data_IF_978618750826
#
_entry.id   IF_978618750826
#
_cell.length_a   1.000
_cell.length_b   1.000
_cell.length_c   1.000
_cell.angle_alpha   90.00
_cell.angle_beta   90.00
_cell.angle_gamma   90.00
#
_symmetry.space_group_name_H-M   'P 1'
#
loop_
_entity.id
_entity.type
_entity.pdbx_description
1 polymer ?
#
# COMPACT_ATOMS: atom_id res chain seq x y z
N UNK A 1 -13.06 -5.23 -11.58
CA UNK A 1 -11.53 -5.80 -12.56
C UNK A 1 -9.99 -5.84 -11.63
N UNK A 2 -9.46 -6.45 -11.73
CA UNK A 2 -8.28 -6.72 -11.23
C UNK A 2 -7.06 -5.69 -12.10
N UNK A 3 -7.19 -4.90 -10.87
CA UNK A 3 -5.96 -3.61 -11.02
C UNK A 3 -4.35 -3.60 -11.67
N UNK A 4 -4.34 -5.06 -11.54
CA UNK A 4 -2.40 -5.41 -11.83
C UNK A 4 -2.57 -5.39 -12.87
N UNK A 5 -1.05 -4.86 -13.21
CA UNK A 5 -0.50 -4.08 -14.70
C UNK A 5 -1.85 -2.84 -15.08
N UNK A 6 -2.50 -2.12 -13.95
CA UNK A 6 -2.85 -0.86 -14.76
C UNK A 6 -2.50 0.09 -14.14
N UNK A 7 -2.19 1.45 -14.68
CA UNK A 7 -1.77 2.74 -13.86
C UNK A 7 -2.69 3.35 -12.86
N UNK A 8 -1.97 3.99 -11.66
CA UNK A 8 -3.59 4.65 -10.61
C UNK A 8 -4.39 6.16 -11.82
N UNK A 9 -4.95 6.15 -10.81
CA UNK A 9 -5.59 7.16 -11.85
C UNK A 9 -5.69 8.59 -11.23
N UNK A 10 -5.28 9.54 -11.63
CA UNK A 10 -5.38 10.69 -11.17
C UNK A 10 -5.99 11.04 -9.87
N UNK A 11 -6.15 11.32 -9.02
CA UNK A 11 -6.24 12.20 -7.46
C UNK A 11 -5.84 13.03 -6.82
N UNK A 12 -6.60 13.63 -5.72
CA UNK A 12 -5.61 14.80 -5.21
C UNK A 12 -6.51 14.81 -4.25
N UNK A 13 -6.15 14.87 -2.81
CA UNK A 13 -6.54 14.64 -1.61
C UNK A 13 -6.02 15.24 -0.42
N UNK A 14 -6.52 15.57 1.16
CA UNK A 14 -5.92 15.89 1.67
C UNK A 14 -5.50 14.97 3.16
N UNK A 15 -4.53 14.94 3.78
CA UNK A 15 -3.97 13.85 4.51
C UNK A 15 -3.08 14.47 5.72
N UNK A 16 -3.22 13.50 7.07
CA UNK A 16 -2.36 14.07 8.10
C UNK A 16 -1.31 13.29 8.14
N UNK A 17 0.05 13.95 8.26
CA UNK A 17 1.41 13.43 8.18
C UNK A 17 2.07 14.32 9.61
N UNK A 18 2.81 13.85 10.48
CA UNK A 18 3.54 14.11 11.67
C UNK A 18 2.85 15.84 11.92
N UNK A 19 2.19 15.75 12.40
CA UNK A 19 1.36 17.08 12.87
C UNK A 19 0.70 18.01 11.83
N UNK A 20 0.71 18.11 10.55
CA UNK A 20 0.55 18.74 9.90
C UNK A 20 -0.41 18.25 8.62
N UNK A 21 -1.47 18.89 7.98
CA UNK A 21 -1.97 18.57 6.93
C UNK A 21 -1.66 19.65 6.00
N UNK A 22 -1.54 18.12 5.02
CA UNK A 22 -0.82 18.09 3.66
C UNK A 22 -1.58 18.16 2.74
N UNK A 23 -1.21 18.15 1.46
CA UNK A 23 -2.29 17.58 -0.03
C UNK A 23 -1.17 16.62 -0.58
N UNK A 24 -1.86 15.94 -0.87
CA UNK A 24 -1.08 14.56 -1.51
C UNK A 24 -1.84 14.17 -2.86
N UNK A 25 -1.31 13.83 -3.95
CA UNK A 25 -1.46 13.75 -5.14
C UNK A 25 -0.39 12.76 -5.67
N UNK A 26 -0.82 12.38 -7.30
CA UNK A 26 0.21 11.71 -8.33
C UNK A 26 1.40 12.30 -8.00
N UNK A 27 1.13 13.69 -8.16
CA UNK A 27 3.22 14.10 -8.40
C UNK A 27 3.60 14.04 -7.45
N UNK A 28 3.16 13.51 -5.75
CA UNK A 28 4.25 13.35 -4.91
C UNK A 28 4.53 11.85 -4.93
N UNK A 29 3.70 10.90 -5.54
CA UNK A 29 4.22 9.40 -5.93
C UNK A 29 4.64 9.33 -7.08
N UNK A 30 4.99 9.90 -8.31
CA UNK A 30 5.86 10.17 -9.38
C UNK A 30 7.42 9.74 -8.96
N UNK A 31 7.79 8.67 -9.65
CA UNK A 31 8.78 8.38 -10.11
C UNK A 31 9.69 7.56 -8.26
N UNK A 32 8.46 7.43 -7.45
CA UNK A 32 8.87 6.41 -6.21
C UNK A 32 8.20 5.44 -6.33
N UNK A 33 8.50 4.21 -5.19
CA UNK A 33 7.66 3.25 -5.35
C UNK A 33 6.32 3.93 -4.04
N UNK A 34 5.20 3.28 -3.89
CA UNK A 34 4.16 3.84 -3.19
C UNK A 34 3.47 2.14 -2.85
N UNK A 35 3.25 2.66 -1.75
CA UNK A 35 2.40 1.61 -1.07
C UNK A 35 0.73 2.25 -0.51
N UNK A 36 -0.42 2.19 -1.05
CA UNK A 36 -1.73 2.21 -1.07
C UNK A 36 -2.55 1.38 0.10
N UNK A 37 -2.59 1.62 1.39
CA UNK A 37 -2.83 0.94 2.20
C UNK A 37 -4.54 1.28 2.43
N UNK A 38 -5.77 0.45 2.16
CA UNK A 38 -6.95 0.55 2.57
C UNK A 38 -7.37 0.34 3.91
N UNK A 39 -8.14 0.76 4.79
CA UNK A 39 -8.96 0.70 5.82
C UNK A 39 -10.18 0.96 5.93
N UNK A 40 -11.25 0.13 6.54
CA UNK A 40 -12.26 0.46 6.64
C UNK A 40 -12.56 1.96 7.29
N UNK A 41 -12.20 1.89 8.45
CA UNK A 41 -12.62 3.20 9.23
C UNK A 41 -11.89 3.62 10.35
N UNK A 42 -11.66 4.74 11.25
CA UNK A 42 -10.68 5.04 12.33
C UNK A 42 -11.38 4.83 13.26
N UNK A 43 -10.86 4.67 14.73
CA UNK A 43 -11.42 4.19 15.60
C UNK A 43 -12.18 2.94 15.83
N UNK A 44 -11.80 1.63 15.15
CA UNK A 44 -12.03 0.04 15.22
C UNK A 44 -11.13 -0.50 15.55
N UNK A 45 -11.19 -1.75 15.45
CA UNK A 45 -10.47 -2.79 15.86
C UNK A 45 -9.07 -3.56 15.08
N UNK A 46 -9.68 -4.44 14.49
CA UNK A 46 -8.48 -4.44 13.10
C UNK A 46 -7.50 -3.46 12.55
N UNK A 47 -7.75 -2.16 12.19
CA UNK A 47 -7.61 -1.53 11.79
C UNK A 47 -6.31 -0.65 12.18
N UNK A 48 -6.04 -0.10 13.72
CA UNK A 48 -5.39 0.14 14.10
C UNK A 48 -3.81 -0.82 14.41
N UNK A 49 -4.26 -2.50 14.36
CA UNK A 49 -3.26 -3.13 14.32
C UNK A 49 -2.48 -3.28 12.92
N UNK A 50 -2.94 -3.50 12.01
CA UNK A 50 -2.73 -3.19 10.79
C UNK A 50 -2.06 -2.29 10.51
N UNK A 51 -2.21 -0.90 10.97
CA UNK A 51 -1.40 0.04 10.38
C UNK A 51 0.10 0.48 11.15
N UNK A 52 -0.34 -0.32 12.49
CA UNK A 52 0.78 -0.14 13.73
C UNK A 52 1.95 -1.38 13.01
N UNK A 53 1.56 -2.61 12.62
CA UNK A 53 2.28 -3.08 12.28
C UNK A 53 3.25 -2.66 10.58
N UNK A 54 2.86 -1.55 9.95
CA UNK A 54 3.14 -1.02 9.05
C UNK A 54 4.08 0.06 9.35
N UNK A 55 3.66 0.57 10.44
CA UNK A 55 4.59 1.76 10.73
C UNK A 55 5.72 1.01 11.61
N UNK A 56 5.49 -0.50 11.91
CA UNK A 56 6.84 -0.91 12.56
C UNK A 56 7.70 -1.15 11.31
N UNK A 57 7.25 -0.83 10.08
CA UNK A 57 8.48 -1.62 9.04
C UNK A 57 8.63 -0.07 7.90
N UNK A 58 8.28 0.61 8.89
CA UNK A 58 8.35 1.96 7.97
C UNK A 58 10.09 2.84 7.29
N UNK A 59 10.44 2.27 8.95
CA UNK A 59 11.93 2.82 8.27
C UNK A 59 12.69 2.01 7.45
N UNK A 60 12.03 0.59 7.12
CA UNK A 60 12.83 -0.46 6.24
C UNK A 60 12.21 0.05 4.97
N UNK A 61 11.01 0.49 4.86
CA UNK A 61 10.77 1.00 3.43
C UNK A 61 11.45 1.95 3.03
N UNK A 62 11.25 3.10 3.55
CA UNK A 62 12.01 4.34 3.50
C UNK A 62 13.12 4.19 3.46
N UNK A 63 14.19 3.47 3.96
CA UNK A 63 15.40 3.13 3.20
C UNK A 63 15.28 2.76 1.77
N UNK A 64 14.11 2.08 1.01
CA UNK A 64 14.06 1.44 -0.09
C UNK A 64 13.33 2.20 -0.83
N UNK A 65 13.52 3.67 -0.68
CA UNK A 65 12.31 4.58 -1.79
C UNK A 65 11.09 4.21 -1.55
N UNK A 66 10.29 3.38 -0.80
CA UNK A 66 9.35 3.27 -0.63
C UNK A 66 8.55 4.22 0.15
N UNK A 67 7.38 4.91 0.00
CA UNK A 67 6.28 6.21 0.41
C UNK A 67 5.27 5.53 0.83
N UNK A 68 4.64 5.38 1.74
CA UNK A 68 2.82 4.79 2.52
C UNK A 68 2.02 5.61 2.37
N UNK A 69 1.22 5.17 2.06
CA UNK A 69 -0.24 5.93 1.79
C UNK A 69 -1.26 5.02 2.52
N UNK A 70 -1.89 5.38 4.10
CA UNK A 70 -3.01 4.74 4.59
C UNK A 70 -4.22 5.72 4.21
N UNK A 71 -5.12 5.04 3.43
CA UNK A 71 -6.43 5.54 3.24
C UNK A 71 -7.66 5.03 4.00
N UNK A 72 -8.53 5.81 4.52
CA UNK A 72 -10.29 5.48 4.46
C UNK A 72 -10.81 6.41 3.98
N UNK A 73 -12.11 6.45 4.25
CA UNK A 73 -13.30 7.40 4.28
C UNK A 73 -13.34 8.30 4.83
N UNK A 74 -12.71 8.31 5.70
CA UNK A 74 -12.51 9.23 6.79
C UNK A 74 -12.28 11.04 6.32
N UNK A 75 -11.90 11.98 7.29
CA UNK A 75 -11.09 12.92 7.10
C UNK A 75 -10.45 12.87 7.49
N UNK A 76 -8.69 14.16 7.21
CA UNK A 76 -7.71 14.33 7.99
C UNK A 76 -7.71 14.51 8.88
N UNK A 77 -9.09 15.40 9.26
CA UNK A 77 -9.67 15.61 10.73
C UNK A 77 -9.53 14.37 11.77
N UNK A 78 -10.18 13.40 11.80
CA UNK A 78 -10.45 12.35 12.26
C UNK A 78 -9.07 11.54 12.72
N UNK A 79 -8.27 11.49 11.60
CA UNK A 79 -7.04 11.25 11.37
C UNK A 79 -6.02 11.35 12.73
N UNK A 80 -5.91 13.28 12.23
CA UNK A 80 -5.18 13.45 13.28
C UNK A 80 -5.59 13.38 14.92
N UNK A 81 -7.14 13.26 15.12
CA UNK A 81 -7.56 13.19 16.67
C UNK A 81 -7.36 11.51 17.03
N UNK A 82 -7.41 10.72 15.60
CA UNK A 82 -6.92 9.29 16.30
C UNK A 82 -5.54 8.54 16.76
N UNK A 83 -4.77 9.30 15.71
CA UNK A 83 -3.03 9.84 16.09
C UNK A 83 -2.25 10.32 17.47
N UNK A 84 -3.53 11.41 17.84
CA UNK A 84 -3.61 12.15 19.13
C UNK A 84 -3.96 11.09 20.31
N UNK A 85 -4.73 9.80 20.05
CA UNK A 85 -5.90 9.65 21.16
C UNK A 85 -5.51 8.19 21.27
N UNK A 86 -4.93 7.48 20.20
CA UNK A 86 -3.97 6.10 20.26
C UNK A 86 -2.83 5.43 20.12
N UNK A 87 -2.20 4.83 21.31
CA UNK A 87 -0.99 4.97 21.48
C UNK A 87 0.02 3.49 19.72
N UNK A 88 -1.10 3.49 19.49
CA UNK A 88 -1.07 2.25 17.80
C UNK A 88 -0.94 3.46 16.92
N UNK A 89 -1.64 4.39 16.61
CA UNK A 89 -1.30 5.13 15.61
C UNK A 89 -0.98 6.24 15.67
N UNK A 90 -0.23 6.66 16.73
CA UNK A 90 0.65 8.13 17.01
C UNK A 90 1.78 7.59 16.67
N UNK A 91 2.25 6.43 16.90
CA UNK A 91 3.65 5.85 15.78
C UNK A 91 4.02 5.80 14.39
N UNK A 92 2.55 6.27 14.07
CA UNK A 92 2.52 6.45 12.22
C UNK A 92 3.42 7.74 11.79
N UNK A 93 4.22 7.67 10.64
CA UNK A 93 5.12 8.61 10.30
C UNK A 93 4.81 9.17 8.72
N UNK A 94 3.82 7.88 8.41
CA UNK A 94 3.52 8.23 6.76
C UNK A 94 2.26 9.12 6.73
N UNK A 95 1.61 9.29 5.58
CA UNK A 95 0.52 10.31 5.00
C UNK A 95 -0.79 9.17 5.33
N UNK A 96 -1.77 10.01 5.86
CA UNK A 96 -2.98 9.26 6.37
C UNK A 96 -3.92 10.23 5.45
N UNK A 97 -4.59 9.85 4.57
CA UNK A 97 -5.08 10.29 3.52
C UNK A 97 -6.94 10.33 3.92
N UNK A 98 -7.43 11.15 4.05
CA UNK A 98 -8.53 11.19 4.00
C UNK A 98 -9.39 10.94 3.09
N UNK A 99 -10.06 10.37 2.00
CA UNK A 99 -10.93 9.88 0.94
C UNK A 99 -12.57 9.94 1.54
N UNK A 100 -13.21 11.50 1.89
CA UNK A 100 -14.49 11.24 2.59
C UNK A 100 -15.63 11.68 1.10
N UNK A 101 -14.90 11.87 -0.23
CA UNK A 101 -16.37 11.29 -2.09
C UNK A 101 -15.79 9.89 -1.96
N UNK A 102 -14.90 8.95 -1.48
CA UNK A 102 -14.53 7.59 -2.22
C UNK A 102 -13.91 7.73 -3.10
N UNK A 103 -13.93 8.76 -3.57
CA UNK A 103 -12.89 9.48 -5.44
C UNK A 103 -11.66 7.56 -5.35
N UNK A 104 -11.15 8.26 -4.37
CA UNK A 104 -9.41 7.14 -4.33
C UNK A 104 -10.20 5.59 -4.28
N UNK A 105 -10.73 5.25 -3.56
CA UNK A 105 -11.14 4.01 -2.53
C UNK A 105 -12.12 3.52 -4.14
N UNK A 106 -12.79 3.93 -4.67
CA UNK A 106 -13.21 3.76 -6.13
C UNK A 106 -12.18 3.67 -7.02
N UNK A 107 -11.60 4.69 -7.35
CA UNK A 107 -10.04 4.43 -8.18
C UNK A 107 -9.57 3.04 -8.37
N UNK A 108 -8.98 2.85 -6.91
CA UNK A 108 -8.57 1.69 -6.36
C UNK A 108 -9.67 0.20 -6.67
N UNK A 109 -10.69 0.45 -6.77
CA UNK A 109 -12.17 -0.77 -7.06
C UNK A 109 -11.87 -1.73 -5.70
N UNK A 110 -12.31 -0.55 -4.55
CA UNK A 110 -12.10 -1.21 -3.29
C UNK A 110 -13.17 -0.48 -2.28
N UNK A 111 -14.06 0.22 -3.04
CA UNK A 111 -15.41 0.76 -2.42
C UNK A 111 -16.42 -0.37 -1.74
N UNK A 112 -17.33 -0.47 -0.52
CA UNK A 112 -18.05 -1.58 -0.02
C UNK A 112 -18.94 -0.21 -0.21
N UNK A 113 -20.01 0.10 -1.50
CA UNK A 113 -20.93 0.88 -2.07
C UNK A 113 -22.23 0.62 -1.23
N UNK A 114 -22.46 0.12 -0.11
CA UNK A 114 -23.41 -0.37 0.54
C UNK A 114 -23.23 0.15 2.05
N UNK A 115 -21.92 0.59 2.35
CA UNK A 115 -21.32 0.87 3.78
C UNK A 115 -20.35 2.18 3.86
N UNK A 116 -19.98 2.50 2.23
CA UNK A 116 -19.59 3.81 2.02
C UNK A 116 -17.99 3.71 3.04
N UNK A 117 -17.44 2.58 2.79
CA UNK A 117 -16.20 2.64 3.59
C UNK A 117 -15.58 1.56 2.85
N UNK A 118 -13.87 1.52 2.36
CA UNK A 118 -13.24 0.57 1.88
C UNK A 118 -12.92 -0.37 2.61
N UNK A 119 -12.61 -1.50 1.49
CA UNK A 119 -11.87 -2.76 1.78
C UNK A 119 -10.61 -2.76 2.22
N UNK A 120 -10.14 -3.48 2.86
CA UNK A 120 -9.19 -3.70 3.28
C UNK A 120 -8.15 -4.22 1.91
N UNK A 121 -7.46 -3.52 1.43
CA UNK A 121 -7.32 -3.72 0.50
C UNK A 121 -5.38 -2.82 0.42
N UNK A 122 -4.51 -3.41 -0.04
CA UNK A 122 -2.80 -2.97 -0.27
C UNK A 122 -2.54 -2.85 -1.40
N UNK A 123 -2.41 -2.26 -2.41
CA UNK A 123 -1.21 -1.99 -3.61
C UNK A 123 -0.22 -1.50 -3.40
N UNK A 124 0.70 -2.32 -4.01
CA UNK A 124 2.39 -1.84 -4.17
C UNK A 124 1.87 -1.28 -6.04
N UNK A 125 2.92 -0.01 -5.84
CA UNK A 125 2.91 0.78 -7.18
C UNK A 125 4.36 0.91 -7.42
N UNK A 126 4.34 1.22 -8.42
CA UNK A 126 6.04 1.20 -9.00
C UNK A 126 6.40 2.56 -9.32
N UNK A 127 7.56 3.17 -9.59
CA UNK A 127 8.01 4.28 -9.71
C UNK A 127 7.20 5.10 -11.29
N UNK A 128 6.58 4.28 -11.77
CA UNK A 128 6.18 4.59 -13.59
C UNK A 128 3.96 4.86 -12.88
N UNK A 129 3.89 4.43 -11.82
CA UNK A 129 2.71 4.39 -11.35
C UNK A 129 1.61 3.21 -11.75
N UNK A 130 2.32 1.89 -11.56
CA UNK A 130 1.93 0.74 -12.47
C UNK A 130 1.94 0.02 -11.16
N UNK A 131 0.45 -0.61 -10.80
CA UNK A 131 0.22 -1.76 -9.63
C UNK A 131 0.82 -2.73 -9.88
N UNK A 132 1.88 -3.34 -9.04
CA UNK A 132 3.00 -4.06 -9.15
C UNK A 132 2.30 -5.51 -8.42
N UNK A 133 1.75 -5.10 -6.85
CA UNK A 133 0.85 -6.28 -6.05
C UNK A 133 -0.41 -5.35 -5.80
N UNK A 134 -1.32 -6.81 -5.45
CA UNK A 134 -2.18 -6.35 -4.85
C UNK A 134 -3.04 -7.57 -3.87
N UNK A 135 -3.66 -6.93 -2.40
CA UNK A 135 -4.04 -8.02 -1.62
C UNK A 135 -5.57 -7.32 -1.28
N UNK A 136 -6.30 -8.18 -0.53
CA UNK A 136 -7.66 -7.84 -0.26
C UNK A 136 -8.07 -8.90 0.42
N UNK A 137 -8.33 -8.76 1.72
CA UNK A 137 -9.01 -9.31 3.24
C UNK A 137 -10.59 -8.89 3.21
N UNK A 138 -11.07 -9.95 4.06
CA UNK A 138 -12.40 -9.76 4.74
C UNK A 138 -12.18 -9.27 5.72
N UNK A 139 -13.46 -8.35 6.03
CA UNK A 139 -13.54 -7.56 6.94
C UNK A 139 -12.56 -8.08 8.53
N UNK A 140 -12.88 -9.52 9.06
CA UNK A 140 -12.15 -10.02 9.73
C UNK A 140 -10.58 -10.73 10.14
N UNK A 141 -9.85 -10.41 8.57
CA UNK A 141 -8.83 -11.01 8.72
C UNK A 141 -8.12 -9.62 8.38
N UNK A 142 -6.88 -9.81 9.29
CA UNK A 142 -5.89 -9.07 9.41
C UNK A 142 -4.56 -9.13 8.35
N UNK A 143 -3.86 -8.40 7.61
CA UNK A 143 -2.79 -7.98 6.49
C UNK A 143 -1.67 -8.22 7.30
N UNK A 144 -0.62 -8.81 6.62
CA UNK A 144 0.74 -8.89 7.27
C UNK A 144 2.09 -8.51 6.43
N UNK A 145 2.26 -7.15 7.59
CA UNK A 145 3.65 -6.21 6.91
C UNK A 145 4.62 -7.16 6.39
N UNK A 146 5.00 -8.06 7.11
CA UNK A 146 6.31 -8.86 6.35
C UNK A 146 6.14 -9.52 4.85
N UNK A 147 4.72 -10.29 4.53
CA UNK A 147 4.23 -10.24 3.44
C UNK A 147 4.73 -8.83 2.11
N UNK A 148 3.63 -8.08 2.85
CA UNK A 148 3.86 -6.78 2.26
C UNK A 148 5.28 -6.25 2.11
N UNK A 149 6.35 -6.20 2.53
CA UNK A 149 7.82 -6.19 2.57
C UNK A 149 8.55 -7.01 1.59
N UNK A 150 7.96 -8.62 1.46
CA UNK A 150 8.97 -9.67 0.78
C UNK A 150 7.95 -9.25 -1.04
N UNK A 151 6.70 -8.70 -1.17
CA UNK A 151 6.55 -8.25 -2.13
C UNK A 151 7.03 -7.39 -2.53
N UNK A 152 6.84 -6.28 -2.13
CA UNK A 152 7.68 -4.69 -2.27
C UNK A 152 9.59 -5.44 -2.49
N UNK A 153 10.43 -5.90 -2.42
CA UNK A 153 11.52 -6.52 -2.62
C UNK A 153 11.56 -6.97 -3.49
N UNK A 154 10.71 -8.47 -4.15
CA UNK A 154 10.61 -9.28 -5.39
C UNK A 154 10.08 -8.12 -6.30
N UNK A 155 8.97 -7.46 -6.18
CA UNK A 155 9.02 -5.97 -7.13
C UNK A 155 10.31 -5.39 -7.52
N UNK A 156 10.95 -4.62 -6.54
CA UNK A 156 11.91 -4.02 -6.96
C UNK A 156 12.98 -4.68 -7.55
N UNK A 157 13.31 -6.17 -7.00
CA UNK A 157 14.11 -7.16 -7.92
C UNK A 157 13.97 -6.96 -9.22
N UNK A 158 12.73 -7.69 -9.83
CA UNK A 158 12.24 -7.64 -11.17
C UNK A 158 12.61 -6.73 -11.87
N UNK A 159 11.92 -5.09 -11.20
CA UNK A 159 11.97 -3.97 -11.80
C UNK A 159 13.78 -3.49 -12.07
N UNK A 160 14.41 -3.83 -11.55
CA UNK A 160 16.19 -4.13 -11.88
C UNK A 160 16.92 -4.81 -12.28
N UNK A 161 16.35 -5.96 -12.56
CA UNK A 161 17.00 -7.24 -13.32
C UNK A 161 15.91 -7.58 -14.72
N UNK A 162 15.67 -6.84 -15.63
CA UNK A 162 15.10 -7.34 -16.53
C UNK A 162 15.09 -8.55 -17.43
N UNK A 163 14.32 -9.44 -17.40
CA UNK A 163 14.75 -10.94 -18.26
C UNK A 163 14.56 -12.08 -16.48
N UNK A 164 14.69 -11.12 -15.71
CA UNK A 164 14.55 -12.30 -14.43
C UNK A 164 13.40 -12.22 -13.45
N UNK A 165 12.77 -13.39 -13.08
CA UNK A 165 11.76 -13.39 -12.56
C UNK A 165 11.85 -13.88 -11.25
N UNK A 166 11.36 -13.80 -10.16
CA UNK A 166 11.30 -14.13 -8.65
C UNK A 166 10.16 -15.50 -8.50
N UNK A 167 10.94 -16.59 -8.31
CA UNK A 167 9.64 -17.55 -7.82
C UNK A 167 9.24 -17.59 -6.61
N UNK A 168 8.44 -18.89 -6.47
CA UNK A 168 7.32 -19.12 -5.31
C UNK A 168 7.93 -18.53 -3.88
N UNK A 169 8.01 -18.18 -3.05
CA UNK A 169 8.80 -17.90 -1.94
C UNK A 169 10.01 -17.20 -1.81
N UNK A 170 10.03 -16.45 -2.99
CA UNK A 170 11.80 -15.67 -3.07
C UNK A 170 11.81 -14.71 -1.99
N UNK A 171 13.11 -14.73 -1.40
CA UNK A 171 13.70 -13.71 -0.85
C UNK A 171 14.81 -13.16 -1.23
N UNK A 172 14.87 -11.48 -0.70
CA UNK A 172 16.30 -11.10 -1.11
C UNK A 172 17.95 -12.00 -1.14
N UNK A 173 17.96 -12.44 -2.14
CA UNK A 173 19.44 -13.36 -2.44
C UNK A 173 19.32 -14.97 -2.04
N UNK A 174 18.14 -15.22 -2.56
CA UNK A 174 17.50 -16.12 -2.98
C UNK A 174 18.11 -16.81 -4.55
N UNK A 175 17.82 -17.49 -4.99
CA UNK A 175 17.89 -17.92 -6.38
C UNK A 175 16.51 -17.64 -7.28
N UNK A 176 16.87 -16.91 -8.50
CA UNK A 176 15.88 -16.57 -9.71
C UNK A 176 15.67 -17.44 -10.67
N UNK A 177 14.56 -17.28 -11.21
CA UNK A 177 14.18 -17.61 -12.97
C UNK A 177 15.13 -17.05 -13.74
N UNK A 178 15.51 -17.16 -15.11
CA UNK A 178 15.36 -16.47 -16.12
C UNK A 178 14.58 -16.96 -17.08
N UNK A 179 13.66 -16.80 -17.52
CA UNK A 179 12.75 -17.17 -18.15
C UNK A 179 13.20 -17.46 -19.75
N UNK A 180 13.54 -18.42 -20.41
CA UNK A 180 13.74 -19.08 -21.41
C UNK A 180 13.74 -19.88 -22.29
N UNK A 181 13.60 -20.13 -24.09
CA UNK A 181 12.83 -21.26 -24.46
C UNK A 181 13.74 -22.76 -23.96
N UNK A 182 14.65 -22.51 -23.26
CA UNK A 182 15.66 -23.62 -22.72
C UNK A 182 15.15 -24.35 -21.62
N UNK A 183 14.23 -23.32 -20.81
CA UNK A 183 14.26 -23.21 -19.29
C UNK A 183 12.93 -24.26 -19.38
N UNK A 184 11.89 -23.80 -20.78
CA UNK A 184 10.26 -24.23 -20.63
C UNK A 184 10.04 -25.96 -20.48
N UNK A 185 9.59 -26.34 -19.62
CA UNK A 185 9.12 -27.58 -19.55
C UNK A 185 10.20 -28.66 -18.28
N UNK A 186 11.06 -27.66 -17.86
CA UNK A 186 12.26 -28.01 -16.37
C UNK A 186 12.01 -28.09 -15.32
N UNK A 187 11.13 -26.84 -14.80
CA UNK A 187 11.15 -26.89 -13.69
C UNK A 187 10.28 -27.65 -12.69
#
# INVERSE_FOLDING_TARGET
MALINTAIKPFKAQAFKDGEFIEVSNEDISGKWAVFVFYPADFTFVCPTELGDIADKYEELQSRGVEVFSVSTDTHFTHKAWHDSSDTINKIKFAMIGDPTGEITRNFDCMRETMGLADRATFVVDPEGIVQAMEITSEGIGRDADDLVRKIKAAQYVASHPGEVCPAKWKEGEATLAPSLDLVGKI
#
